data_IF_786106131885
#
_entry.id   IF_786106131885
#
_cell.length_a   1.000
_cell.length_b   1.000
_cell.length_c   1.000
_cell.angle_alpha   90.00
_cell.angle_beta   90.00
_cell.angle_gamma   90.00
#
_symmetry.space_group_name_H-M   'P 1'
#
loop_
_entity.id
_entity.type
_entity.pdbx_description
1 polymer ?
#
# COMPACT_ATOMS: atom_id res chain seq x y z
N UNK A 1 -5.16 -12.75 -2.76
CA UNK A 1 -3.76 -12.70 -1.68
C UNK A 1 -4.27 -13.64 -0.48
N UNK A 2 -3.22 -14.85 -0.37
CA UNK A 2 -3.54 -15.89 1.18
C UNK A 2 -2.83 -15.62 1.92
N UNK A 3 -3.22 -14.78 3.39
CA UNK A 3 -2.52 -14.55 4.33
C UNK A 3 -2.36 -15.94 5.33
N UNK A 4 -0.81 -16.40 5.13
CA UNK A 4 -0.87 -17.70 6.31
C UNK A 4 -1.29 -17.37 7.73
N UNK A 5 -2.27 -17.74 7.98
CA UNK A 5 -2.94 -18.14 9.48
C UNK A 5 -1.91 -18.46 10.40
N UNK A 6 -0.52 -17.63 10.35
CA UNK A 6 0.46 -17.28 11.64
C UNK A 6 0.26 -16.27 12.29
N UNK A 7 -0.78 -16.84 13.40
CA UNK A 7 -1.26 -15.18 14.84
C UNK A 7 0.40 -14.68 14.84
N UNK A 8 0.32 -13.09 14.53
CA UNK A 8 1.23 -12.38 15.02
C UNK A 8 1.92 -12.82 16.35
N UNK A 9 2.88 -12.84 16.09
CA UNK A 9 4.08 -13.64 17.34
C UNK A 9 5.55 -14.19 17.17
N UNK A 10 5.25 -14.59 16.17
CA UNK A 10 6.75 -15.15 15.59
C UNK A 10 7.78 -14.66 15.10
N UNK A 11 7.33 -13.29 13.97
CA UNK A 11 8.46 -12.54 13.60
C UNK A 11 7.30 -10.99 13.82
N UNK A 12 8.32 -9.67 14.64
CA UNK A 12 8.10 -8.64 14.31
C UNK A 12 8.91 -7.87 13.23
N UNK A 13 8.43 -7.71 12.39
CA UNK A 13 8.66 -7.11 11.00
C UNK A 13 8.10 -5.59 10.85
N UNK A 14 9.27 -4.87 9.89
CA UNK A 14 8.68 -3.43 10.10
C UNK A 14 7.33 -2.87 9.55
N UNK A 15 7.03 -3.97 8.28
CA UNK A 15 5.45 -3.87 7.79
C UNK A 15 4.37 -4.46 8.39
N UNK A 16 3.34 -4.62 8.52
CA UNK A 16 2.25 -5.46 8.70
C UNK A 16 1.36 -5.30 8.20
N UNK A 17 0.36 -6.09 7.14
CA UNK A 17 -0.67 -5.51 6.47
C UNK A 17 -2.07 -6.16 7.42
N UNK A 18 -2.72 -5.35 8.15
CA UNK A 18 -4.19 -5.40 8.38
C UNK A 18 -5.17 -6.15 7.83
N UNK A 19 -6.18 -6.82 8.57
CA UNK A 19 -7.43 -7.34 7.05
C UNK A 19 -8.08 -6.40 6.94
N UNK A 20 -8.26 -5.38 7.32
CA UNK A 20 -9.01 -3.98 6.79
C UNK A 20 -8.08 -2.96 6.32
N UNK A 21 -7.19 -3.52 5.38
CA UNK A 21 -6.26 -2.90 4.75
C UNK A 21 -5.67 -1.91 5.37
N UNK A 22 -5.37 -2.17 6.90
CA UNK A 22 -4.66 -0.88 7.76
C UNK A 22 -3.54 -1.40 7.34
N UNK A 23 -2.11 -0.61 7.80
CA UNK A 23 -0.90 -0.95 7.96
C UNK A 23 -0.42 -0.99 8.81
N UNK A 24 0.30 -1.86 9.66
CA UNK A 24 0.95 -1.46 11.37
C UNK A 24 2.50 -1.63 10.24
N UNK A 25 2.93 -0.58 10.92
CA UNK A 25 4.66 0.28 10.66
C UNK A 25 5.22 0.38 11.85
N UNK A 26 6.65 0.21 12.20
CA UNK A 26 7.18 0.41 13.14
C UNK A 26 7.75 1.77 13.00
N UNK A 27 8.72 2.34 13.65
CA UNK A 27 9.59 3.57 13.80
C UNK A 27 10.40 3.38 12.50
N UNK A 28 11.45 2.15 12.12
CA UNK A 28 12.09 1.94 10.76
C UNK A 28 11.69 2.27 9.97
N UNK A 29 10.07 1.42 9.73
CA UNK A 29 9.58 2.06 8.15
C UNK A 29 8.91 3.99 8.27
N UNK A 30 8.74 4.32 9.27
CA UNK A 30 8.35 5.69 9.40
C UNK A 30 9.35 6.27 9.41
N UNK A 31 10.72 6.44 10.20
CA UNK A 31 11.93 6.88 9.16
C UNK A 31 12.30 6.61 7.63
N UNK A 32 11.80 5.85 7.39
CA UNK A 32 12.28 6.05 5.34
C UNK A 32 11.35 6.84 5.07
N UNK A 33 9.71 7.28 5.21
CA UNK A 33 8.66 7.73 4.75
C UNK A 33 9.37 9.55 5.00
N UNK A 34 9.79 9.67 6.43
CA UNK A 34 9.99 10.78 6.66
C UNK A 34 11.15 11.36 5.89
N UNK A 35 12.70 10.37 5.97
CA UNK A 35 13.80 10.86 5.73
C UNK A 35 13.91 11.16 3.44
N UNK A 36 12.73 10.53 3.07
CA UNK A 36 12.25 10.71 1.82
C UNK A 36 11.38 12.10 1.25
N UNK A 37 11.08 12.56 2.71
CA UNK A 37 10.17 13.79 2.71
C UNK A 37 8.59 13.13 2.17
N UNK A 38 8.28 12.07 2.44
CA UNK A 38 6.97 12.03 2.45
C UNK A 38 6.03 12.60 3.27
N UNK A 39 5.19 13.54 3.25
CA UNK A 39 4.79 14.24 4.30
C UNK A 39 2.76 13.90 4.30
N UNK A 40 2.17 13.63 3.42
CA UNK A 40 0.97 13.42 3.30
C UNK A 40 0.28 11.85 3.91
N UNK A 41 0.85 11.62 5.06
CA UNK A 41 -0.03 10.66 5.60
C UNK A 41 -0.30 10.64 7.52
N UNK A 42 -1.06 9.45 7.95
CA UNK A 42 -1.67 10.32 9.44
C UNK A 42 -0.97 8.87 9.95
N UNK A 43 -0.45 8.77 11.19
CA UNK A 43 -0.05 8.23 12.12
C UNK A 43 -0.76 7.71 13.35
N UNK A 44 -1.14 6.85 13.97
CA UNK A 44 -1.99 6.65 15.01
C UNK A 44 -0.93 5.24 15.99
N UNK A 45 -0.61 5.75 16.93
CA UNK A 45 0.09 5.04 17.90
C UNK A 45 -0.57 3.70 18.44
N UNK A 46 0.07 2.53 18.34
CA UNK A 46 -0.89 1.59 18.92
C UNK A 46 0.27 0.37 19.70
N UNK A 47 -0.42 -0.40 20.60
CA UNK A 47 0.42 -1.08 21.55
C UNK A 47 0.00 -2.54 20.77
N UNK A 48 0.92 -3.18 20.50
CA UNK A 48 0.86 -4.52 20.05
C UNK A 48 1.48 -5.39 21.05
N UNK A 49 -0.01 -6.21 21.55
CA UNK A 49 0.38 -7.65 22.33
C UNK A 49 0.99 -8.69 21.38
N UNK A 50 1.52 -9.77 22.28
CA UNK A 50 1.67 -9.66 23.86
C UNK A 50 3.18 -8.74 24.54
N UNK A 51 4.17 -8.02 23.41
CA UNK A 51 5.26 -7.84 23.46
C UNK A 51 5.43 -6.27 24.05
N UNK A 52 3.86 -5.35 24.04
CA UNK A 52 3.77 -4.35 24.07
C UNK A 52 4.88 -3.25 22.97
N UNK A 53 5.06 -4.30 22.12
CA UNK A 53 5.74 -2.98 20.96
C UNK A 53 5.45 -2.10 20.39
N UNK A 54 5.48 -0.99 20.07
CA UNK A 54 5.55 0.25 19.82
C UNK A 54 4.93 0.20 18.24
N UNK A 55 4.17 -0.14 17.53
CA UNK A 55 3.72 0.51 16.77
C UNK A 55 3.01 1.23 16.13
N UNK A 56 2.35 1.64 14.89
CA UNK A 56 1.71 2.27 14.07
C UNK A 56 0.83 2.48 12.97
N UNK A 57 -0.21 2.32 13.28
CA UNK A 57 -1.36 2.52 11.72
C UNK A 57 -0.75 3.59 11.22
N UNK A 58 -0.31 2.96 9.84
CA UNK A 58 -0.47 4.54 9.04
C UNK A 58 -1.34 4.52 8.33
N UNK A 59 -2.27 5.27 8.05
CA UNK A 59 -3.22 6.02 6.83
C UNK A 59 -2.41 7.16 6.11
N UNK A 60 -2.53 6.45 4.78
CA UNK A 60 -2.28 7.14 3.46
C UNK A 60 -3.35 8.05 2.89
N UNK A 61 -2.70 9.37 2.41
CA UNK A 61 -3.97 10.69 2.39
C UNK A 61 -4.29 10.55 1.05
N UNK A 62 -2.68 9.84 0.24
CA UNK A 62 -3.13 10.06 -1.02
C UNK A 62 -3.66 9.13 -1.65
N UNK A 63 -4.79 9.16 -2.46
CA UNK A 63 -5.44 8.59 -3.50
C UNK A 63 -5.40 8.74 -4.54
N UNK A 64 -5.05 8.51 -5.53
CA UNK A 64 -4.54 9.19 -7.26
C UNK A 64 -5.26 8.63 -8.16
N UNK A 65 -6.10 8.76 -9.25
CA UNK A 65 -6.64 9.03 -10.67
C UNK A 65 -5.45 8.71 -11.63
N UNK A 66 -3.95 7.37 -11.56
CA UNK A 66 -3.17 7.58 -12.25
C UNK A 66 -2.83 6.66 -13.43
N UNK A 67 -4.63 5.60 -13.35
CA UNK A 67 -4.22 4.56 -13.92
C UNK A 67 -4.45 4.54 -15.84
N UNK A 68 -3.18 3.99 -16.38
CA UNK A 68 -3.46 4.60 -18.24
C UNK A 68 -4.64 3.72 -18.21
N UNK A 69 -5.97 4.04 -18.62
CA UNK A 69 -6.69 3.13 -19.24
C UNK A 69 -6.82 2.44 -20.51
N UNK A 70 -5.91 3.14 -21.61
CA UNK A 70 -5.33 2.63 -22.81
C UNK A 70 -4.32 1.57 -22.43
N UNK A 71 -3.15 1.76 -21.64
CA UNK A 71 -2.27 0.90 -21.70
C UNK A 71 -2.31 -0.45 -20.88
N UNK A 72 -3.32 -0.23 -20.07
CA UNK A 72 -3.60 -1.94 -19.14
C UNK A 72 -4.57 -2.78 -19.82
N UNK A 73 -4.24 -3.41 -18.81
CA UNK A 73 -5.09 -5.06 -19.43
C UNK A 73 -6.16 -5.18 -17.95
N UNK A 74 -7.01 -4.97 -17.73
CA UNK A 74 -7.98 -4.90 -16.32
C UNK A 74 -9.32 -5.64 -16.71
N UNK A 75 -10.36 -6.21 -15.55
CA UNK A 75 -11.64 -5.94 -15.63
C UNK A 75 -12.11 -5.25 -14.51
N UNK A 76 -13.47 -5.12 -15.20
CA UNK A 76 -14.67 -4.39 -14.49
C UNK A 76 -15.66 -4.95 -13.18
N UNK A 77 -15.95 -4.64 -12.16
CA UNK A 77 -17.27 -5.23 -11.61
C UNK A 77 -18.92 -4.95 -12.42
N UNK A 78 -19.51 -6.05 -12.98
CA UNK A 78 -19.98 -6.06 -14.19
C UNK A 78 -21.61 -6.13 -13.20
N UNK A 79 -22.83 -6.21 -14.28
CA UNK A 79 -24.03 -7.04 -13.36
C UNK A 79 -24.35 -8.28 -13.31
N UNK A 80 -23.40 -9.00 -13.80
CA UNK A 80 -23.61 -10.27 -14.21
C UNK A 80 -22.89 -10.90 -12.30
N UNK A 81 -21.57 -9.83 -12.09
CA UNK A 81 -21.05 -10.19 -10.36
C UNK A 81 -22.35 -9.93 -9.66
N UNK A 82 -23.46 -9.56 -9.37
CA UNK A 82 -24.25 -9.07 -8.88
C UNK A 82 -24.05 -8.33 -7.39
N UNK A 83 -22.93 -7.51 -7.60
CA UNK A 83 -22.10 -6.42 -6.82
C UNK A 83 -22.60 -4.75 -7.03
N UNK A 84 -23.96 -4.31 -6.75
CA UNK A 84 -24.02 -3.15 -7.08
C UNK A 84 -23.40 -1.88 -6.50
N UNK A 85 -23.00 -2.21 -5.19
CA UNK A 85 -21.46 -1.32 -4.75
C UNK A 85 -20.40 -1.50 -5.62
N UNK A 86 -20.35 -2.13 -6.17
CA UNK A 86 -18.60 -2.11 -7.20
C UNK A 86 -18.40 -2.44 -8.73
N UNK A 87 -20.16 -1.85 -9.17
CA UNK A 87 -20.17 -1.97 -10.62
C UNK A 87 -19.62 -0.68 -11.17
N UNK A 88 -18.60 -0.81 -12.13
CA UNK A 88 -17.93 -0.17 -13.13
C UNK A 88 -16.94 0.18 -12.11
N UNK A 89 -16.28 -0.30 -11.07
CA UNK A 89 -14.94 -0.10 -10.60
C UNK A 89 -14.28 -1.24 -11.13
N UNK A 90 -12.83 -1.18 -10.82
CA UNK A 90 -11.47 -2.23 -10.83
C UNK A 90 -11.94 -3.65 -10.09
N UNK A 91 -11.81 -4.85 -10.71
CA UNK A 91 -12.01 -5.81 -10.23
C UNK A 91 -10.98 -6.45 -10.19
N UNK A 92 -9.94 -6.16 -10.90
CA UNK A 92 -8.87 -6.81 -11.02
C UNK A 92 -8.14 -6.61 -12.35
N UNK A 93 -6.49 -6.24 -11.98
CA UNK A 93 -5.58 -6.21 -13.21
C UNK A 93 -4.55 -6.94 -13.64
N UNK A 94 -4.40 -8.05 -15.00
CA UNK A 94 -3.60 -8.49 -15.85
C UNK A 94 -2.49 -7.37 -15.93
N UNK A 95 -2.37 -6.14 -16.07
CA UNK A 95 -1.49 -5.71 -16.06
C UNK A 95 -1.97 -4.19 -15.58
N UNK A 96 -1.25 -3.42 -14.98
CA UNK A 96 -1.52 -1.99 -14.52
C UNK A 96 -0.12 -1.09 -14.90
N UNK A 97 -0.51 -0.29 -15.91
CA UNK A 97 -0.06 1.05 -16.43
C UNK A 97 -0.26 2.17 -15.54
N UNK A 98 0.86 3.18 -15.03
CA UNK A 98 0.04 4.40 -14.23
C UNK A 98 1.18 5.44 -15.09
N UNK A 99 0.03 6.48 -15.43
CA UNK A 99 0.33 7.50 -16.22
C UNK A 99 1.33 8.52 -15.29
N UNK A 100 2.55 8.22 -14.75
CA UNK A 100 3.39 9.20 -13.69
C UNK A 100 2.68 10.54 -13.78
N UNK A 101 2.38 11.04 -15.36
CA UNK A 101 2.29 12.66 -14.92
C UNK A 101 0.89 13.26 -13.91
N UNK A 102 0.28 12.18 -13.81
CA UNK A 102 -0.77 11.90 -12.77
C UNK A 102 -0.14 12.29 -11.50
N UNK A 103 1.05 11.71 -10.72
CA UNK A 103 1.54 11.56 -10.42
C UNK A 103 2.21 12.90 -9.26
N UNK A 104 1.28 13.23 -8.53
CA UNK A 104 2.22 14.65 -7.84
C UNK A 104 3.30 14.31 -7.26
N UNK A 105 4.21 15.49 -7.77
CA UNK A 105 5.96 15.35 -7.29
C UNK A 105 6.14 15.49 -5.39
N UNK A 106 6.87 14.60 -5.12
CA UNK A 106 7.39 14.27 -3.45
C UNK A 106 5.91 13.41 -3.28
N UNK A 107 5.69 12.51 -4.06
CA UNK A 107 4.62 11.53 -3.38
C UNK A 107 5.20 10.49 -3.61
N UNK A 108 5.68 9.45 -3.19
CA UNK A 108 6.28 8.58 -2.53
C UNK A 108 5.75 7.31 -2.59
N UNK A 109 4.61 7.54 -1.66
CA UNK A 109 3.66 6.38 -1.04
C UNK A 109 2.35 7.12 -1.48
N UNK A 110 1.29 5.73 -1.94
CA UNK A 110 -0.04 6.09 -2.53
C UNK A 110 -0.82 5.41 -2.92
N UNK A 111 -2.26 5.14 -2.85
CA UNK A 111 -3.22 4.30 -3.17
C UNK A 111 -4.20 4.74 -4.38
N UNK A 112 -4.13 3.65 -5.69
CA UNK A 112 -5.07 4.04 -7.00
C UNK A 112 -6.32 4.28 -6.01
N UNK A 113 -6.63 5.31 -7.00
CA UNK A 113 -8.20 5.82 -7.41
C UNK A 113 -9.22 4.73 -7.91
N UNK A 114 -9.86 3.96 -7.50
CA UNK A 114 -10.67 2.91 -7.67
C UNK A 114 -10.32 1.60 -7.84
N UNK A 115 -9.13 1.32 -6.84
CA UNK A 115 -8.82 0.25 -7.03
C UNK A 115 -7.55 0.11 -6.01
N UNK A 116 -7.61 0.56 -4.69
CA UNK A 116 -7.50 0.87 -2.97
C UNK A 116 -6.66 -0.82 -2.46
N UNK A 117 -7.12 -1.61 -3.31
CA UNK A 117 -6.03 -2.78 -2.54
C UNK A 117 -4.60 -2.75 -2.68
N UNK A 118 -4.12 -2.01 -3.29
CA UNK A 118 -2.43 -2.07 -4.38
C UNK A 118 -2.57 -0.62 -3.78
N UNK A 119 -1.19 -0.40 -2.84
CA UNK A 119 -0.39 0.72 -2.56
C UNK A 119 0.76 0.53 -3.34
N UNK A 120 1.18 1.84 -4.23
CA UNK A 120 2.04 2.32 -4.87
C UNK A 120 3.50 3.24 -4.22
N UNK A 121 4.59 2.96 -4.04
CA UNK A 121 5.59 3.23 -3.81
C UNK A 121 6.70 3.69 -4.66
N UNK A 122 7.24 4.62 -4.98
CA UNK A 122 8.46 5.26 -5.90
C UNK A 122 9.73 4.27 -5.42
N UNK A 123 10.64 4.47 -6.60
CA UNK A 123 11.78 3.69 -6.61
C UNK A 123 12.62 4.15 -5.41
N UNK A 124 12.70 5.40 -5.23
CA UNK A 124 13.11 6.07 -3.65
C UNK A 124 12.97 5.65 -2.96
N UNK A 125 11.51 5.23 -2.66
CA UNK A 125 11.34 5.00 -1.29
C UNK A 125 12.04 3.63 -0.87
N UNK A 126 11.20 2.57 -1.89
CA UNK A 126 12.07 1.01 -2.23
C UNK A 126 13.77 1.21 -1.91
N UNK A 127 14.20 2.42 -2.71
CA UNK A 127 15.96 2.17 -2.01
C UNK A 127 15.99 2.62 -0.87
N UNK A 128 15.28 3.74 -0.12
CA UNK A 128 15.57 4.10 1.08
C UNK A 128 14.71 2.78 1.96
N UNK A 129 13.66 2.20 2.12
CA UNK A 129 13.81 0.81 2.50
C UNK A 129 14.71 -0.48 2.33
N UNK A 130 15.69 -0.70 1.28
CA UNK A 130 16.07 -1.51 1.06
C UNK A 130 17.64 -1.47 2.08
N UNK A 131 17.72 0.36 1.85
CA UNK A 131 19.18 1.03 2.81
C UNK A 131 19.53 0.56 3.87
N UNK A 132 18.43 1.06 4.70
CA UNK A 132 17.47 0.32 6.07
C UNK A 132 17.22 -0.79 6.20
N UNK A 133 17.55 -1.73 5.45
CA UNK A 133 16.84 -3.28 5.55
C UNK A 133 15.49 -3.49 6.48
N UNK A 134 14.34 -2.80 5.73
CA UNK A 134 13.15 -3.01 5.99
C UNK A 134 12.45 -4.17 5.51
N UNK A 135 11.61 -4.54 6.41
CA UNK A 135 11.24 -5.97 6.39
C UNK A 135 9.57 -6.04 6.23
N UNK A 136 9.17 -6.89 6.01
CA UNK A 136 7.62 -7.78 5.61
C UNK A 136 6.82 -7.28 4.74
N UNK A 137 7.18 -7.13 3.90
CA UNK A 137 6.23 -6.62 2.50
C UNK A 137 7.34 -7.27 1.25
N UNK A 138 6.37 -7.64 0.09
CA UNK A 138 7.22 -8.29 -0.92
C UNK A 138 6.53 -6.80 -2.68
N UNK A 139 7.30 -6.50 -2.92
CA UNK A 139 7.47 -5.44 -3.80
C UNK A 139 7.43 -6.27 -5.06
N UNK A 140 6.37 -5.78 -6.26
CA UNK A 140 6.10 -6.20 -7.31
C UNK A 140 6.24 -4.99 -8.46
N UNK A 141 7.15 -5.11 -9.23
CA UNK A 141 7.14 -4.12 -10.17
C UNK A 141 5.97 -4.11 -10.77
N UNK A 142 5.64 -2.79 -10.97
CA UNK A 142 4.66 -2.31 -12.46
C UNK A 142 4.86 -2.11 -13.91
N UNK A 143 4.29 -2.68 -14.27
CA UNK A 143 4.65 -2.08 -15.65
C UNK A 143 4.44 -0.90 -16.36
#
# INVERSE_FOLDING_TARGET
MYTNHEPWGKKYTDFHHGTGDEYYINDRFLNCLKTIGEGNFQIFPVTVLPEEKPYFILNILNVIDCVDRELSKYNLWTEEDNRPDKLGKFRGFDKMVLDRSKVPKGIHIFRVYGYQIVTVVTKELVEEFEKNDVKGFSLIPLG
#
